data_IF_247528581889
#
_entry.id   IF_247528581889
#
_cell.length_a   1.000
_cell.length_b   1.000
_cell.length_c   1.000
_cell.angle_alpha   90.00
_cell.angle_beta   90.00
_cell.angle_gamma   90.00
#
_symmetry.space_group_name_H-M   'P 1'
#
loop_
_entity.id
_entity.type
_entity.pdbx_description
1 polymer ?
#
# COMPACT_ATOMS: atom_id res chain seq x y z
N UNK A 1 6.12 22.27 15.30
CA UNK A 1 7.91 21.51 15.10
C UNK A 1 7.08 20.55 13.32
N UNK A 2 8.16 20.69 12.87
CA UNK A 2 8.35 19.55 11.85
C UNK A 2 9.15 18.43 11.52
N UNK A 3 9.06 17.31 11.20
CA UNK A 3 10.32 16.50 11.02
C UNK A 3 10.93 15.99 10.09
N UNK A 4 12.01 15.81 10.06
CA UNK A 4 13.18 15.82 9.11
C UNK A 4 13.07 14.22 8.31
N UNK A 5 12.39 13.47 8.97
CA UNK A 5 11.88 11.73 8.61
C UNK A 5 10.68 11.52 8.51
N UNK A 6 9.78 11.12 7.92
CA UNK A 6 8.61 10.27 7.79
C UNK A 6 8.99 8.68 7.60
N UNK A 7 8.64 8.09 8.40
CA UNK A 7 8.57 6.50 7.88
C UNK A 7 7.04 6.12 8.04
N UNK A 8 6.64 5.06 6.70
CA UNK A 8 5.64 4.57 6.93
C UNK A 8 5.90 3.30 6.04
N UNK A 9 6.02 2.66 6.89
CA UNK A 9 6.04 1.05 6.25
C UNK A 9 4.97 0.24 6.39
N UNK A 10 4.31 -0.30 4.81
CA UNK A 10 3.50 -1.15 5.06
C UNK A 10 2.41 -0.82 5.59
N UNK A 11 1.82 0.11 5.74
CA UNK A 11 0.49 0.76 6.05
C UNK A 11 -0.52 1.36 5.28
N UNK A 12 -0.26 1.54 4.39
CA UNK A 12 -0.66 2.49 3.29
C UNK A 12 -1.84 1.82 3.02
N UNK A 13 -1.77 0.64 2.29
CA UNK A 13 -2.25 -0.57 1.80
C UNK A 13 -3.76 -0.80 2.84
N UNK A 14 -3.91 -0.79 4.18
CA UNK A 14 -4.99 -0.92 4.87
C UNK A 14 -5.76 0.61 5.19
N UNK A 15 -5.65 1.43 4.44
CA UNK A 15 -6.26 2.83 4.59
C UNK A 15 -7.43 2.20 4.34
N UNK A 16 -8.85 2.42 5.22
CA UNK A 16 -10.11 1.82 4.92
C UNK A 16 -10.67 3.35 4.30
N UNK A 17 -11.53 2.68 2.70
CA UNK A 17 -11.45 3.82 2.33
C UNK A 17 -10.69 4.32 0.38
N UNK A 18 -9.45 3.23 0.16
CA UNK A 18 -8.58 3.19 -0.41
C UNK A 18 -7.82 4.90 -0.94
N UNK A 19 -8.01 4.65 -2.41
CA UNK A 19 -7.39 6.03 -2.79
C UNK A 19 -7.58 7.47 -1.90
N UNK A 20 -8.88 7.57 -1.82
CA UNK A 20 -8.77 8.99 -1.09
C UNK A 20 -8.48 9.20 0.57
N UNK A 21 -8.69 7.92 1.28
CA UNK A 21 -7.79 8.33 2.60
C UNK A 21 -6.12 7.84 2.67
N UNK A 22 -5.98 7.29 1.46
CA UNK A 22 -4.51 6.98 0.94
C UNK A 22 -3.93 8.17 0.63
N UNK A 23 -5.07 9.15 0.28
CA UNK A 23 -4.44 10.97 -0.14
C UNK A 23 -4.35 12.00 0.94
N UNK A 24 -5.37 11.60 1.62
CA UNK A 24 -5.46 12.04 2.67
C UNK A 24 -4.28 11.69 3.83
N UNK A 25 -3.74 10.56 3.93
CA UNK A 25 -2.58 10.02 4.78
C UNK A 25 -1.45 10.96 4.04
N UNK A 26 -1.14 10.81 3.15
CA UNK A 26 0.02 11.62 2.07
C UNK A 26 0.37 13.22 2.75
N UNK A 27 -1.15 14.06 2.39
CA UNK A 27 -1.90 15.17 2.78
C UNK A 27 -0.81 15.59 4.60
N UNK A 28 -1.29 14.25 5.43
CA UNK A 28 -0.64 14.72 6.70
C UNK A 28 1.11 14.37 7.04
N UNK A 29 1.23 13.57 6.15
CA UNK A 29 2.49 13.51 6.18
C UNK A 29 3.35 14.90 5.51
N UNK A 30 2.57 15.28 4.15
CA UNK A 30 2.94 16.75 3.70
C UNK A 30 3.39 17.76 4.75
N UNK A 31 2.10 17.95 4.89
CA UNK A 31 1.94 19.30 6.27
C UNK A 31 2.95 18.99 7.63
N UNK A 32 3.38 17.69 8.34
CA UNK A 32 4.11 17.34 8.90
C UNK A 32 5.27 17.32 8.75
N UNK A 33 5.87 17.20 7.60
CA UNK A 33 7.72 17.44 7.08
C UNK A 33 7.70 18.51 6.76
N UNK A 34 9.15 18.96 6.79
CA UNK A 34 9.71 19.72 6.68
C UNK A 34 9.61 19.98 5.41
N UNK A 35 10.39 21.47 4.47
CA UNK A 35 10.41 21.78 2.65
C UNK A 35 10.88 20.40 2.13
N UNK A 36 12.43 20.34 3.07
CA UNK A 36 13.15 19.61 2.85
C UNK A 36 13.54 18.06 3.74
N UNK A 37 12.26 18.06 4.04
CA UNK A 37 12.31 16.43 4.59
C UNK A 37 11.52 15.38 3.74
N UNK A 38 12.08 14.30 4.04
CA UNK A 38 11.75 13.27 3.13
C UNK A 38 10.57 12.27 3.92
N UNK A 39 10.15 11.16 3.19
CA UNK A 39 9.36 10.07 3.84
C UNK A 39 9.78 9.30 2.88
N UNK A 40 10.02 8.21 3.80
CA UNK A 40 10.38 6.75 3.27
C UNK A 40 8.55 6.21 3.45
N UNK A 41 8.54 5.65 2.30
CA UNK A 41 7.31 4.91 2.40
C UNK A 41 7.64 3.58 1.57
N UNK A 42 7.22 2.03 2.06
CA UNK A 42 7.40 1.10 1.40
C UNK A 42 5.41 0.64 1.49
N UNK A 43 5.19 -0.19 0.47
CA UNK A 43 4.03 -0.70 0.31
C UNK A 43 3.95 -2.14 -0.68
N UNK A 44 3.35 -2.87 -0.53
CA UNK A 44 3.67 -4.08 -1.44
C UNK A 44 2.34 -3.60 -2.92
N UNK A 45 3.44 -3.98 -4.16
CA UNK A 45 3.02 -3.70 -5.44
C UNK A 45 1.84 -5.06 -5.50
N UNK A 46 1.03 -4.04 -6.33
CA UNK A 46 -0.48 -4.48 -7.16
C UNK A 46 -0.02 -5.62 -8.22
N UNK A 47 0.92 -5.41 -9.02
CA UNK A 47 1.78 -6.00 -10.43
C UNK A 47 2.42 -6.88 -9.67
N UNK A 48 2.87 -7.30 -8.46
CA UNK A 48 3.57 -8.27 -8.08
C UNK A 48 2.90 -9.68 -8.20
N UNK A 49 3.45 -10.66 -9.06
CA UNK A 49 2.92 -11.97 -9.06
C UNK A 49 2.74 -12.99 -8.05
N UNK A 50 3.67 -12.62 -6.85
CA UNK A 50 3.60 -13.18 -5.45
C UNK A 50 3.24 -11.84 -4.40
N UNK A 51 2.21 -11.90 -3.77
CA UNK A 51 1.45 -10.97 -2.87
C UNK A 51 2.10 -11.24 -1.36
N UNK A 52 2.07 -9.57 -0.74
CA UNK A 52 3.32 -9.67 0.00
C UNK A 52 2.56 -10.26 1.45
N UNK A 53 1.33 -10.25 1.80
CA UNK A 53 0.33 -10.30 2.68
C UNK A 53 -0.09 -11.73 2.60
N UNK A 54 -0.72 -11.96 1.98
CA UNK A 54 -0.92 -13.63 1.79
C UNK A 54 0.12 -14.64 1.56
N UNK A 55 1.07 -14.66 0.73
CA UNK A 55 2.11 -15.24 -0.07
C UNK A 55 1.57 -15.70 -1.25
N UNK A 56 0.45 -15.95 -1.90
CA UNK A 56 -0.08 -16.59 -2.63
C UNK A 56 -0.12 -16.04 -3.91
N UNK A 57 0.16 -16.70 -4.86
CA UNK A 57 0.10 -16.27 -6.63
C UNK A 57 -0.61 -15.19 -6.68
N UNK A 58 -1.12 -14.45 -7.24
CA UNK A 58 -2.25 -13.47 -8.01
C UNK A 58 -3.97 -12.87 -7.28
N UNK A 59 -3.57 -13.24 -5.89
CA UNK A 59 -5.14 -13.00 -5.42
C UNK A 59 -5.63 -11.85 -5.69
N UNK A 60 -4.95 -10.74 -5.82
CA UNK A 60 -5.53 -9.55 -6.38
C UNK A 60 -5.69 -9.51 -7.70
N UNK A 61 -5.52 -10.25 -8.73
CA UNK A 61 -5.91 -10.72 -10.01
C UNK A 61 -7.40 -11.08 -10.47
N UNK A 62 -7.97 -11.69 -8.79
CA UNK A 62 -8.94 -12.46 -8.95
C UNK A 62 -10.45 -11.43 -8.49
N UNK A 63 -11.81 -11.69 -9.24
CA UNK A 63 -12.55 -11.52 -8.24
C UNK A 63 -12.25 -11.59 -6.67
N UNK A 64 -13.30 -10.57 -5.93
CA UNK A 64 -12.72 -10.69 -4.31
C UNK A 64 -13.42 -12.20 -4.22
N UNK A 65 -14.66 -12.61 -4.42
CA UNK A 65 -14.95 -13.90 -3.93
C UNK A 65 -14.74 -14.99 -4.38
N UNK A 66 -13.33 -14.61 -5.18
CA UNK A 66 -12.69 -16.01 -5.91
C UNK A 66 -11.17 -15.86 -4.97
N UNK A 67 -10.84 -15.01 -5.27
CA UNK A 67 -9.18 -14.31 -4.23
C UNK A 67 -9.51 -15.05 -2.55
N UNK A 68 -10.93 -14.45 -1.82
CA UNK A 68 -11.11 -14.73 -0.65
C UNK A 68 -11.59 -16.60 -0.13
N UNK A 69 -11.93 -17.34 -1.36
CA UNK A 69 -12.30 -18.66 -1.44
C UNK A 69 -10.52 -19.06 -1.60
N UNK A 70 -10.10 -18.64 -2.76
CA UNK A 70 -8.75 -19.23 -2.54
C UNK A 70 -7.64 -19.39 -1.38
N UNK A 71 -7.68 -17.66 -0.91
CA UNK A 71 -6.80 -17.75 0.51
C UNK A 71 -7.29 -18.49 1.84
N UNK A 72 -8.23 -18.98 1.84
CA UNK A 72 -9.07 -19.53 2.19
C UNK A 72 -8.62 -20.91 2.56
N UNK A 73 -8.46 -21.29 1.33
CA UNK A 73 -8.38 -23.05 0.90
C UNK A 73 -6.41 -22.71 1.34
N UNK A 74 -5.81 -21.81 0.77
CA UNK A 74 -4.44 -22.23 1.54
C UNK A 74 -3.56 -21.05 2.10
N UNK A 75 -4.49 -20.26 2.63
CA UNK A 75 -3.59 -19.40 3.83
C UNK A 75 -4.91 -19.01 4.75
N UNK A 76 -5.55 -19.62 5.58
CA UNK A 76 -6.97 -19.75 6.11
C UNK A 76 -6.86 -18.68 7.28
N UNK A 77 -4.85 -18.66 7.88
CA UNK A 77 -4.87 -17.48 8.59
C UNK A 77 -4.87 -16.37 8.67
N UNK A 78 -4.70 -15.76 7.13
CA UNK A 78 -5.18 -14.44 6.84
C UNK A 78 -6.24 -13.51 7.53
N UNK A 79 -7.40 -14.52 7.40
CA UNK A 79 -8.56 -14.20 8.17
C UNK A 79 -9.04 -14.02 9.55
N UNK A 80 -7.87 -14.16 10.23
CA UNK A 80 -7.51 -13.78 11.38
C UNK A 80 -6.88 -12.64 12.08
N UNK A 81 -6.70 -11.96 11.21
CA UNK A 81 -6.25 -10.39 10.79
C UNK A 81 -7.08 -9.45 10.09
N UNK A 82 -7.61 -9.78 8.67
CA UNK A 82 -8.88 -9.57 7.71
C UNK A 82 -9.99 -10.11 7.57
N UNK A 83 -11.31 -9.64 7.47
CA UNK A 83 -12.24 -9.62 7.07
C UNK A 83 -12.29 -10.43 5.96
N UNK A 84 -11.86 -9.74 4.61
CA UNK A 84 -11.99 -10.00 3.36
C UNK A 84 -10.48 -9.37 3.09
N UNK A 85 -9.99 -10.13 1.41
CA UNK A 85 -8.92 -9.40 1.24
C UNK A 85 -9.43 -8.04 0.75
N UNK A 86 -10.66 -7.58 0.38
CA UNK A 86 -10.61 -6.27 0.11
C UNK A 86 -10.26 -4.91 1.32
N UNK A 87 -9.81 -5.56 2.28
CA UNK A 87 -9.34 -4.63 3.49
C UNK A 87 -8.19 -4.44 3.00
N UNK A 88 -7.05 -4.71 1.78
CA UNK A 88 -5.99 -4.35 1.57
C UNK A 88 -6.08 -3.77 0.05
N UNK A 89 -6.01 -2.93 0.27
CA UNK A 89 -5.91 -1.26 -0.94
C UNK A 89 -4.62 -1.49 -1.62
N UNK A 90 -3.57 -2.47 -2.43
CA UNK A 90 -2.82 -2.00 -3.19
C UNK A 90 -2.90 -1.34 -4.07
N UNK A 91 -1.65 -0.42 -4.07
CA UNK A 91 -1.52 0.29 -5.15
C UNK A 91 -0.74 -0.05 -6.22
N UNK A 92 -0.67 0.00 -7.38
CA UNK A 92 0.29 -0.16 -8.55
C UNK A 92 1.20 1.02 -8.44
N UNK A 93 2.33 0.71 -8.96
CA UNK A 93 3.23 1.86 -9.26
C UNK A 93 3.16 3.36 -9.47
N UNK A 94 2.21 3.14 -10.63
CA UNK A 94 1.37 3.92 -11.48
C UNK A 94 -0.05 5.22 -10.77
N UNK A 95 -0.10 4.30 -9.76
CA UNK A 95 -1.23 5.33 -8.88
C UNK A 95 -0.79 5.50 -8.05
N UNK A 96 0.34 4.96 -7.04
CA UNK A 96 1.09 5.37 -6.15
C UNK A 96 1.91 6.84 -6.64
N UNK A 97 2.15 7.09 -7.91
CA UNK A 97 2.46 8.23 -8.26
C UNK A 97 1.54 9.51 -8.29
N UNK A 98 0.66 9.01 -9.03
CA UNK A 98 -1.08 9.27 -8.93
C UNK A 98 -1.60 9.77 -7.67
N UNK A 99 -1.55 9.38 -6.34
CA UNK A 99 -1.28 9.19 -4.92
C UNK A 99 -0.81 10.58 -3.97
N UNK A 100 0.38 10.37 -4.98
CA UNK A 100 1.61 11.16 -4.13
C UNK A 100 1.46 12.57 -4.42
N UNK A 101 1.54 12.47 -6.76
CA UNK A 101 1.28 13.65 -6.72
C UNK A 101 -0.04 14.84 -6.52
N UNK A 102 -0.51 14.04 -6.12
CA UNK A 102 -2.41 14.59 -5.65
C UNK A 102 -2.17 14.70 -3.87
N UNK A 103 -1.12 14.51 -3.05
CA UNK A 103 -1.24 15.04 -1.87
C UNK A 103 0.10 15.62 -2.27
N UNK A 104 0.62 16.27 -2.80
CA UNK A 104 2.21 17.35 -2.79
C UNK A 104 3.06 16.91 -2.60
N UNK A 105 3.25 15.62 -3.00
CA UNK A 105 4.55 14.73 -2.59
C UNK A 105 5.28 15.07 -3.94
N UNK A 106 6.71 14.66 -4.16
CA UNK A 106 7.69 14.20 -5.16
C UNK A 106 8.35 12.62 -5.25
N UNK A 107 8.20 11.52 -5.74
CA UNK A 107 9.30 10.79 -5.84
C UNK A 107 10.70 11.31 -5.72
N UNK A 108 11.70 11.09 -4.92
CA UNK A 108 12.99 11.09 -4.75
C UNK A 108 14.06 9.68 -5.66
N UNK A 109 13.47 9.01 -5.14
CA UNK A 109 13.65 7.47 -5.44
C UNK A 109 13.06 6.48 -5.74
N UNK A 110 13.31 5.72 -6.25
CA UNK A 110 12.15 4.40 -6.39
C UNK A 110 13.12 3.16 -6.59
N UNK A 111 12.93 2.49 -5.06
CA UNK A 111 13.57 1.06 -5.38
C UNK A 111 12.99 0.34 -6.44
N UNK A 112 13.79 -0.95 -6.47
CA UNK A 112 12.94 -2.17 -7.73
C UNK A 112 11.56 -2.56 -6.97
N UNK A 113 10.84 -3.23 -7.88
CA UNK A 113 9.60 -3.66 -7.36
C UNK A 113 9.60 -4.85 -6.80
N UNK A 114 9.23 -5.52 -6.32
CA UNK A 114 8.96 -7.36 -6.47
C UNK A 114 10.15 -7.51 -5.76
N UNK A 115 11.31 -7.13 -5.19
CA UNK A 115 12.10 -7.57 -4.14
C UNK A 115 12.30 -7.62 -2.98
N UNK A 116 11.71 -8.61 -2.84
CA UNK A 116 11.65 -9.26 -0.91
C UNK A 116 12.75 -9.30 -0.57
#
# INVERSE_FOLDING_TARGET
GSFDVVVAFDVIEHLVGGDSWQVQFLREIERILKPDGILLLTTPNWLCPLEGHTFLLGPQFLPRRVANRYIQWLRPHFFQEYRTYAEVHLLSPWRMKSVLAEAGLSPLHELPWCTD
#
